data_IF_500021093803
#
_entry.id   IF_500021093803
#
_cell.length_a   1.000
_cell.length_b   1.000
_cell.length_c   1.000
_cell.angle_alpha   90.00
_cell.angle_beta   90.00
_cell.angle_gamma   90.00
#
_symmetry.space_group_name_H-M   'P 1'
#
loop_
_entity.id
_entity.type
_entity.pdbx_description
1 polymer ?
#
# COMPACT_ATOMS: atom_id res chain seq x y z
N UNK A 1 8.87 -12.69 -7.27
CA UNK A 1 8.66 -11.48 -6.92
C UNK A 1 8.80 -11.02 -5.73
N UNK A 2 8.27 -11.03 -4.66
CA UNK A 2 8.45 -9.77 -3.91
C UNK A 2 10.14 -9.80 -3.12
N UNK A 3 10.96 -11.01 -3.33
CA UNK A 3 12.61 -11.34 -2.88
C UNK A 3 13.10 -10.25 -4.12
N UNK A 4 12.97 -10.43 -5.11
CA UNK A 4 13.69 -9.68 -6.23
C UNK A 4 13.68 -7.90 -6.15
N UNK A 5 12.29 -8.14 -5.66
CA UNK A 5 11.84 -6.16 -5.18
C UNK A 5 12.66 -5.90 -3.67
N UNK A 6 13.01 -6.58 -3.01
CA UNK A 6 13.60 -6.35 -2.06
C UNK A 6 15.06 -5.76 -2.48
N UNK A 7 15.46 -6.93 -3.13
CA UNK A 7 16.90 -6.43 -3.90
C UNK A 7 17.02 -5.18 -4.80
N UNK A 8 15.85 -5.20 -5.50
CA UNK A 8 16.46 -3.84 -6.33
C UNK A 8 16.52 -2.90 -5.67
N UNK A 9 14.94 -3.07 -3.88
CA UNK A 9 14.79 -1.63 -3.19
C UNK A 9 16.13 -1.10 -2.02
N UNK A 10 16.50 -1.96 -2.05
CA UNK A 10 17.78 -2.23 -0.95
C UNK A 10 19.02 -2.34 -1.13
N UNK A 11 19.58 -2.09 -2.90
CA UNK A 11 20.65 -2.65 -3.31
C UNK A 11 21.12 -1.96 -4.41
N UNK A 12 19.85 -1.20 -5.28
CA UNK A 12 20.68 -0.64 -6.22
C UNK A 12 21.25 0.66 -6.48
N UNK A 13 21.18 1.02 -5.10
CA UNK A 13 22.17 2.26 -4.77
C UNK A 13 23.46 1.75 -5.06
N UNK A 14 24.12 1.04 -4.61
CA UNK A 14 25.15 0.08 -5.08
C UNK A 14 25.73 -0.87 -6.70
N UNK A 15 24.48 -1.01 -7.16
CA UNK A 15 24.51 -1.68 -8.70
C UNK A 15 23.41 -1.02 -9.19
N UNK A 16 23.58 0.03 -10.07
CA UNK A 16 22.35 1.03 -10.59
C UNK A 16 21.68 -0.31 -11.60
N UNK A 17 22.56 -1.29 -12.47
CA UNK A 17 21.49 -1.88 -13.25
C UNK A 17 20.76 -2.90 -12.93
N UNK A 18 20.77 -3.07 -11.72
CA UNK A 18 19.95 -4.22 -10.85
C UNK A 18 18.32 -4.34 -11.22
N UNK A 19 17.93 -2.90 -11.44
CA UNK A 19 16.29 -2.39 -12.34
C UNK A 19 16.30 -3.08 -13.42
N UNK A 20 17.56 -2.89 -14.23
CA UNK A 20 17.26 -3.63 -15.91
C UNK A 20 17.50 -5.20 -15.66
N UNK A 21 18.18 -5.74 -14.95
CA UNK A 21 17.95 -6.93 -14.72
C UNK A 21 16.90 -7.67 -14.10
N UNK A 22 16.36 -7.35 -13.32
CA UNK A 22 14.74 -7.15 -13.03
C UNK A 22 13.51 -6.87 -13.90
N UNK A 23 13.94 -5.94 -14.70
CA UNK A 23 12.93 -5.98 -15.96
C UNK A 23 12.85 -7.19 -16.31
N UNK A 24 14.39 -7.15 -17.59
CA UNK A 24 14.22 -8.47 -17.96
C UNK A 24 14.11 -9.90 -17.36
N UNK A 25 14.17 -10.08 -16.59
CA UNK A 25 13.77 -10.98 -15.59
C UNK A 25 12.17 -11.26 -15.55
N UNK A 26 11.31 -10.21 -15.56
CA UNK A 26 9.99 -9.92 -14.93
C UNK A 26 9.00 -10.76 -16.62
N UNK A 27 9.85 -9.68 -17.23
CA UNK A 27 9.37 -10.38 -19.01
C UNK A 27 9.63 -11.50 -19.05
N UNK A 28 10.10 -12.73 -19.13
CA UNK A 28 10.62 -14.02 -18.78
C UNK A 28 9.68 -14.83 -18.11
N UNK A 29 9.47 -14.11 -16.99
CA UNK A 29 8.86 -14.59 -15.80
C UNK A 29 7.67 -15.02 -16.11
N UNK A 30 7.00 -13.63 -16.15
CA UNK A 30 5.32 -13.58 -16.89
C UNK A 30 5.22 -14.69 -18.06
N UNK A 31 5.91 -14.69 -19.05
CA UNK A 31 5.81 -15.51 -20.34
C UNK A 31 5.79 -17.15 -19.61
N UNK A 32 6.96 -17.21 -18.99
CA UNK A 32 7.22 -18.94 -18.22
C UNK A 32 6.23 -18.87 -17.48
N UNK A 33 5.31 -17.99 -16.29
CA UNK A 33 4.42 -18.36 -15.64
C UNK A 33 2.97 -19.09 -16.07
N UNK A 34 2.94 -18.05 -16.69
CA UNK A 34 1.74 -18.25 -18.12
C UNK A 34 1.93 -20.09 -19.14
N UNK A 35 3.28 -20.02 -19.45
CA UNK A 35 3.11 -21.71 -20.27
C UNK A 35 3.41 -22.69 -18.85
N UNK A 36 3.81 -22.58 -17.87
CA UNK A 36 3.55 -23.22 -16.64
C UNK A 36 2.06 -23.74 -16.21
N UNK A 37 1.40 -22.47 -15.87
CA UNK A 37 -0.36 -22.77 -15.81
C UNK A 37 -1.09 -23.07 -16.94
N UNK A 38 -0.57 -22.80 -18.08
CA UNK A 38 -1.32 -23.73 -19.22
C UNK A 38 -0.90 -25.20 -19.47
N UNK A 39 0.54 -25.64 -19.40
CA UNK A 39 0.75 -26.61 -19.77
C UNK A 39 1.43 -27.79 -18.96
N UNK A 40 1.40 -27.48 -17.16
CA UNK A 40 2.16 -28.17 -16.21
C UNK A 40 1.57 -28.18 -14.90
N UNK A 41 0.36 -27.50 -14.89
CA UNK A 41 -0.26 -27.72 -13.68
C UNK A 41 -1.83 -27.86 -14.28
N UNK A 42 -2.33 -28.65 -12.99
CA UNK A 42 -4.33 -28.69 -13.27
C UNK A 42 -4.74 -27.54 -13.33
N UNK A 43 -5.26 -26.79 -13.85
CA UNK A 43 -6.68 -25.51 -13.44
C UNK A 43 -7.05 -25.76 -12.17
N UNK A 44 -6.59 -24.37 -11.80
CA UNK A 44 -6.58 -23.86 -10.33
C UNK A 44 -8.42 -23.56 -10.22
N UNK A 45 -9.19 -23.65 -9.13
CA UNK A 45 -10.38 -23.11 -8.98
C UNK A 45 -10.24 -21.94 -8.49
N UNK A 46 -11.64 -21.09 -9.42
CA UNK A 46 -11.40 -19.74 -9.20
C UNK A 46 -11.73 -19.35 -7.73
N UNK A 47 -10.57 -18.62 -7.17
CA UNK A 47 -10.73 -17.87 -6.01
C UNK A 47 -10.33 -16.51 -5.70
N UNK A 48 -12.24 -15.36 -5.17
CA UNK A 48 -11.62 -14.33 -5.45
C UNK A 48 -11.13 -13.54 -3.84
N UNK A 49 -9.81 -12.50 -4.06
CA UNK A 49 -9.36 -12.06 -3.17
C UNK A 49 -8.98 -10.80 -3.54
N UNK A 50 -9.03 -10.00 -2.55
CA UNK A 50 -9.47 -8.21 -2.08
C UNK A 50 -8.30 -7.68 -2.39
N UNK A 51 -7.14 -8.83 -2.46
CA UNK A 51 -5.32 -7.96 -1.68
C UNK A 51 -4.64 -9.29 -2.28
N UNK A 52 -3.32 -8.95 -2.33
CA UNK A 52 -2.40 -10.45 -2.65
C UNK A 52 -1.59 -10.73 -1.71
N UNK A 53 -2.67 -9.99 -0.56
CA UNK A 53 -2.42 -10.80 1.21
C UNK A 53 -1.35 -10.40 2.07
N UNK A 54 -0.56 -11.13 2.50
CA UNK A 54 0.47 -11.08 3.81
C UNK A 54 1.70 -10.11 2.74
N UNK A 55 2.04 -10.56 1.62
CA UNK A 55 2.87 -9.97 0.65
C UNK A 55 3.01 -8.52 0.72
N UNK A 56 1.84 -7.84 0.66
CA UNK A 56 1.79 -5.91 0.64
C UNK A 56 2.42 -5.40 2.21
N UNK A 57 2.04 -6.04 2.93
CA UNK A 57 3.00 -5.81 4.32
C UNK A 57 4.01 -6.03 4.44
N UNK A 58 4.65 -6.93 3.49
CA UNK A 58 6.11 -7.48 3.38
C UNK A 58 6.65 -6.56 2.41
N UNK A 59 5.75 -6.29 1.35
CA UNK A 59 6.38 -4.96 0.75
C UNK A 59 6.67 -3.33 1.05
N UNK A 60 5.78 -3.35 1.62
CA UNK A 60 5.57 -2.41 2.70
C UNK A 60 6.98 -1.82 3.84
N UNK A 61 6.89 -3.50 4.18
CA UNK A 61 8.44 -3.54 5.27
C UNK A 61 9.77 -3.23 4.35
N UNK A 62 9.63 -4.17 3.57
CA UNK A 62 11.06 -3.73 2.20
C UNK A 62 11.58 -2.42 2.05
N UNK A 63 10.13 -1.62 1.22
CA UNK A 63 10.29 -0.17 1.43
C UNK A 63 10.98 0.76 2.01
N UNK A 64 10.20 0.77 2.98
CA UNK A 64 10.92 1.04 4.75
C UNK A 64 12.08 1.09 4.57
N UNK A 65 12.77 -0.24 5.06
CA UNK A 65 13.85 -1.03 5.46
C UNK A 65 14.58 -0.22 4.07
N UNK A 66 14.59 0.28 2.82
CA UNK A 66 15.21 0.28 1.46
C UNK A 66 15.09 2.14 1.80
N UNK A 67 14.64 2.54 2.30
CA UNK A 67 14.72 4.08 3.06
C UNK A 67 15.80 4.16 3.65
N UNK A 68 15.90 3.46 4.42
CA UNK A 68 17.16 3.60 5.91
C UNK A 68 18.32 2.93 5.38
N UNK A 69 18.26 1.88 4.27
CA UNK A 69 19.43 1.63 3.87
C UNK A 69 20.13 2.46 2.96
N UNK A 70 19.11 2.93 1.69
CA UNK A 70 19.95 3.19 0.86
C UNK A 70 20.51 5.24 1.46
N UNK A 71 19.96 5.65 2.45
CA UNK A 71 19.81 7.00 3.12
C UNK A 71 21.06 6.31 3.70
N UNK A 72 21.49 5.34 4.64
CA UNK A 72 23.08 5.42 4.92
C UNK A 72 23.89 4.08 4.07
N UNK A 73 23.72 3.75 2.86
CA UNK A 73 24.69 3.74 1.97
C UNK A 73 25.19 5.03 1.16
N UNK A 74 24.53 6.17 1.03
CA UNK A 74 25.25 7.13 0.48
C UNK A 74 25.65 8.15 1.33
N UNK A 75 25.50 8.16 2.69
CA UNK A 75 26.03 8.68 3.74
C UNK A 75 27.60 8.22 3.81
N UNK A 76 27.22 7.08 4.02
CA UNK A 76 29.22 6.30 4.48
C UNK A 76 29.80 6.06 3.35
N UNK A 77 29.39 5.83 2.06
CA UNK A 77 29.98 6.19 1.24
C UNK A 77 30.09 7.14 0.04
N UNK A 78 29.65 8.35 1.01
CA UNK A 78 30.55 9.37 0.54
C UNK A 78 31.90 9.69 0.24
N UNK A 79 32.52 10.04 -0.50
CA UNK A 79 33.77 10.81 -0.86
C UNK A 79 34.29 11.58 -0.18
N UNK A 80 35.11 11.66 0.65
CA UNK A 80 35.59 12.69 1.61
C UNK A 80 36.44 13.87 1.03
N UNK A 81 37.42 13.50 0.01
CA UNK A 81 38.33 13.99 -0.92
C UNK A 81 38.03 14.75 -1.60
N UNK A 82 36.33 15.48 -2.20
CA UNK A 82 36.10 16.01 -3.13
C UNK A 82 35.32 17.39 -2.52
N UNK A 83 35.00 17.52 -1.46
CA UNK A 83 34.93 18.78 -0.65
C UNK A 83 35.37 20.19 -1.01
N UNK A 84 35.21 20.45 -2.34
CA UNK A 84 35.29 21.75 -2.40
C UNK A 84 34.25 22.46 -1.52
N UNK A 85 34.12 23.02 -0.75
CA UNK A 85 33.06 23.24 -0.07
C UNK A 85 32.25 24.78 -0.98
N UNK A 86 30.92 23.37 -1.54
CA UNK A 86 29.97 24.10 -2.38
C UNK A 86 29.10 25.30 -1.48
N UNK A 87 30.44 26.52 -1.38
CA UNK A 87 29.38 27.79 -0.30
C UNK A 87 28.15 28.11 -0.94
N UNK A 88 26.71 27.45 -0.90
CA UNK A 88 26.04 28.37 -1.00
C UNK A 88 26.07 28.86 0.14
N UNK A 89 25.28 30.06 -0.22
CA UNK A 89 25.48 31.67 0.70
C UNK A 89 24.62 31.29 2.14
N UNK A 90 23.97 30.16 2.28
CA UNK A 90 23.17 29.31 3.46
C UNK A 90 24.33 29.02 4.65
N UNK A 91 25.52 29.40 4.60
CA UNK A 91 26.51 28.29 5.68
C UNK A 91 26.66 29.60 6.64
N UNK A 92 26.56 31.00 6.23
CA UNK A 92 26.89 31.97 7.61
C UNK A 92 26.23 32.57 8.62
N UNK A 93 25.07 31.57 8.78
CA UNK A 93 24.37 31.80 10.07
C UNK A 93 23.60 30.68 10.52
N UNK A 94 23.59 29.70 10.15
CA UNK A 94 23.51 28.23 11.15
C UNK A 94 24.27 27.34 11.97
N UNK A 95 25.05 27.67 12.05
CA UNK A 95 26.40 26.54 12.60
C UNK A 95 25.68 25.93 14.11
N UNK A 96 24.45 25.34 13.67
CA UNK A 96 23.93 24.61 15.18
C UNK A 96 23.39 23.39 14.21
N UNK A 97 23.22 23.48 12.80
CA UNK A 97 22.35 22.63 12.36
C UNK A 97 23.15 21.72 11.04
N UNK A 98 24.09 22.04 10.59
CA UNK A 98 25.10 22.05 10.00
C UNK A 98 26.66 21.29 10.22
N UNK A 99 26.65 20.86 11.39
CA UNK A 99 27.61 20.27 12.32
C UNK A 99 28.09 18.97 11.39
N UNK A 100 29.24 18.86 10.60
CA UNK A 100 29.94 18.02 10.09
C UNK A 100 29.98 16.42 11.34
N UNK A 101 29.84 16.69 12.63
CA UNK A 101 30.16 15.96 13.88
C UNK A 101 28.70 15.16 13.89
N UNK A 102 27.72 15.24 12.69
CA UNK A 102 26.07 14.59 13.53
C UNK A 102 26.74 13.06 13.62
N UNK A 103 26.59 12.32 14.98
CA UNK A 103 26.72 11.38 15.77
C UNK A 103 26.18 10.14 15.30
N UNK A 104 26.86 9.27 15.44
CA UNK A 104 25.62 8.04 15.09
C UNK A 104 24.38 7.90 15.79
N UNK A 105 24.32 8.52 16.62
CA UNK A 105 23.45 8.47 17.74
C UNK A 105 21.86 10.02 17.10
N UNK A 106 22.44 10.83 16.55
CA UNK A 106 21.69 11.72 15.65
C UNK A 106 20.87 11.31 14.47
N UNK A 107 21.63 10.55 13.57
CA UNK A 107 21.00 9.91 12.46
C UNK A 107 20.31 8.80 13.03
N UNK A 108 20.62 7.93 14.12
CA UNK A 108 19.64 7.10 14.70
C UNK A 108 18.00 7.97 15.44
N UNK A 109 18.63 9.06 15.99
CA UNK A 109 17.32 9.55 16.55
C UNK A 109 16.47 10.19 15.12
N UNK A 110 16.90 10.86 14.33
CA UNK A 110 16.45 11.24 12.70
C UNK A 110 15.51 9.60 12.10
N UNK A 111 15.90 8.48 12.32
CA UNK A 111 15.58 7.82 11.37
C UNK A 111 14.54 7.25 12.49
N UNK A 112 14.93 7.30 13.40
CA UNK A 112 13.73 6.78 14.59
C UNK A 112 12.54 7.67 14.59
N UNK A 113 12.59 9.09 14.22
CA UNK A 113 11.84 10.51 13.90
C UNK A 113 11.03 9.74 12.92
N UNK A 114 11.53 9.29 11.37
CA UNK A 114 10.80 9.23 10.51
C UNK A 114 10.05 7.90 11.16
N UNK A 115 10.96 6.76 11.43
CA UNK A 115 10.11 5.31 11.47
C UNK A 115 8.83 5.68 12.68
N UNK A 116 8.55 6.97 13.40
CA UNK A 116 7.31 7.19 14.45
C UNK A 116 7.15 8.26 13.79
N UNK A 117 7.26 9.50 12.95
CA UNK A 117 6.42 9.87 11.96
C UNK A 117 5.23 9.21 11.26
N UNK A 118 6.43 7.50 10.21
CA UNK A 118 5.31 6.64 9.77
C UNK A 118 3.85 6.52 10.70
N UNK A 119 4.21 5.65 11.43
CA UNK A 119 3.77 5.45 12.93
C UNK A 119 2.21 6.48 12.87
N UNK A 120 2.44 7.53 13.52
CA UNK A 120 2.19 8.60 13.71
C UNK A 120 0.98 9.08 12.23
N UNK A 121 1.29 9.33 11.28
CA UNK A 121 0.72 8.90 9.87
C UNK A 121 -0.53 7.87 10.11
N UNK A 122 0.23 6.60 10.05
CA UNK A 122 -1.10 6.05 10.11
C UNK A 122 -1.97 6.08 10.61
N UNK A 123 -2.09 6.55 12.19
CA UNK A 123 -3.01 6.79 13.00
C UNK A 123 -4.06 8.02 12.57
N UNK A 124 -3.65 8.96 12.24
CA UNK A 124 -3.95 10.01 11.49
C UNK A 124 -5.30 9.62 10.49
N UNK A 125 -4.43 8.39 9.41
CA UNK A 125 -5.29 8.05 8.08
C UNK A 125 -6.42 7.34 8.33
N UNK A 126 -6.11 6.51 9.65
CA UNK A 126 -7.22 6.07 10.22
C UNK A 126 -7.92 6.28 11.05
N UNK A 127 -7.80 7.80 11.63
CA UNK A 127 -9.15 8.49 12.09
C UNK A 127 -9.87 9.49 10.50
N UNK A 128 -8.56 9.92 9.86
CA UNK A 128 -9.31 10.44 8.36
C UNK A 128 -10.50 9.64 7.78
N UNK A 129 -10.13 8.32 7.71
CA UNK A 129 -11.45 7.66 7.20
C UNK A 129 -12.45 7.21 7.99
N UNK A 130 -12.17 6.93 9.15
CA UNK A 130 -13.37 7.25 10.29
C UNK A 130 -14.38 8.35 10.10
N UNK A 131 -13.77 9.06 10.02
CA UNK A 131 -14.38 10.83 10.06
C UNK A 131 -15.22 10.94 8.96
N UNK A 132 -14.81 10.36 7.50
CA UNK A 132 -15.08 10.59 5.70
C UNK A 132 -16.44 9.27 5.67
N UNK A 133 -16.06 7.96 6.32
CA UNK A 133 -17.37 6.94 6.28
C UNK A 133 -18.57 7.66 7.47
N UNK A 134 -18.08 8.30 8.53
CA UNK A 134 -19.48 8.96 9.52
C UNK A 134 -19.87 9.78 8.76
N UNK A 135 -19.36 10.84 7.83
CA UNK A 135 -19.81 12.14 7.33
C UNK A 135 -20.91 11.29 5.99
N UNK A 136 -20.11 10.20 5.21
CA UNK A 136 -20.93 9.77 4.15
C UNK A 136 -22.26 9.03 4.31
N UNK A 137 -22.32 8.33 5.73
CA UNK A 137 -23.03 7.53 6.26
C UNK A 137 -24.02 9.22 6.85
N UNK A 138 -23.81 9.66 6.99
CA UNK A 138 -24.47 11.03 7.82
C UNK A 138 -25.46 11.50 6.39
N UNK A 139 -24.66 11.64 5.63
CA UNK A 139 -24.95 12.12 4.06
C UNK A 139 -25.73 11.22 3.80
N UNK A 140 -25.87 9.96 4.06
CA UNK A 140 -27.21 8.79 2.96
C UNK A 140 -28.56 9.10 4.68
N UNK A 141 -28.75 9.93 5.15
CA UNK A 141 -29.50 9.82 6.60
C UNK A 141 -29.62 8.55 7.01
N UNK A 142 -28.89 7.68 7.30
CA UNK A 142 -29.09 6.72 8.12
C UNK A 142 -28.98 6.64 9.38
N UNK A 143 -28.17 7.64 10.16
CA UNK A 143 -28.44 8.45 11.51
C UNK A 143 -29.72 8.50 12.17
N UNK A 144 -30.37 8.73 11.59
CA UNK A 144 -31.94 9.07 11.56
C UNK A 144 -32.77 7.71 11.85
N UNK A 145 -32.38 7.30 11.37
CA UNK A 145 -33.61 5.85 10.88
C UNK A 145 -32.65 4.78 12.58
N UNK A 146 -31.81 5.62 13.18
CA UNK A 146 -31.37 4.29 14.31
C UNK A 146 -32.12 4.89 15.55
N UNK A 147 -32.68 6.17 14.78
CA UNK A 147 -33.66 6.92 16.00
C UNK A 147 -35.33 7.18 16.27
N UNK A 148 -35.54 6.26 15.06
CA UNK A 148 -37.29 6.16 14.41
C UNK A 148 -37.25 4.71 14.76
N UNK A 149 -38.26 4.77 15.82
CA UNK A 149 -38.77 3.50 16.16
C UNK A 149 -39.38 2.78 15.24
N UNK A 150 -39.74 1.04 14.93
CA UNK A 150 -40.48 0.43 14.66
C UNK A 150 -41.95 0.52 14.28
N UNK A 151 -42.11 1.64 13.12
CA UNK A 151 -43.54 1.69 13.36
C UNK A 151 -43.80 2.40 11.69
N UNK A 152 -44.23 1.48 10.93
CA UNK A 152 -45.56 2.06 9.72
C UNK A 152 -45.48 2.99 8.84
N UNK A 153 -45.29 3.27 7.72
CA UNK A 153 -45.94 2.44 6.53
C UNK A 153 -44.97 3.19 5.61
N UNK A 154 -44.70 2.80 4.32
CA UNK A 154 -45.04 2.34 3.33
C UNK A 154 -44.30 1.94 1.79
N UNK A 155 -45.58 0.93 1.61
CA UNK A 155 -45.60 0.30 0.31
C UNK A 155 -46.15 1.40 -0.89
N UNK A 156 -45.14 1.92 -1.80
CA UNK A 156 -45.46 2.21 -3.11
C UNK A 156 -43.94 3.09 -3.89
N UNK A 157 -44.12 2.38 -4.95
CA UNK A 157 -44.11 2.04 -6.04
C UNK A 157 -43.45 1.90 -7.07
N UNK A 158 -43.80 0.53 -7.94
CA UNK A 158 -42.62 0.52 -9.38
C UNK A 158 -42.94 1.42 -10.27
N UNK A 159 -41.74 2.14 -10.51
CA UNK A 159 -41.58 2.67 -12.05
C UNK A 159 -40.19 2.00 -13.10
N UNK A 160 -40.59 1.45 -13.81
CA UNK A 160 -39.58 1.16 -15.34
C UNK A 160 -38.76 2.21 -14.87
N UNK A 161 -37.49 1.43 -15.08
CA UNK A 161 -36.22 2.01 -15.57
C UNK A 161 -34.77 1.00 -15.73
N UNK A 162 -35.41 0.65 -17.28
CA UNK A 162 -33.77 0.20 -18.11
C UNK A 162 -32.77 0.39 -18.13
N UNK A 163 -31.90 -0.98 -17.73
CA UNK A 163 -30.62 -0.30 -17.10
C UNK A 163 -29.93 -1.78 -16.40
N UNK A 164 -29.80 -2.88 -16.92
CA UNK A 164 -29.29 -4.14 -16.95
C UNK A 164 -28.01 -3.45 -16.13
N UNK A 165 -27.62 -3.54 -14.84
CA UNK A 165 -26.80 -3.76 -13.83
C UNK A 165 -26.63 -5.35 -13.83
N UNK A 166 -25.39 -5.09 -14.52
CA UNK A 166 -24.64 -6.36 -14.83
C UNK A 166 -23.90 -6.96 -13.30
N UNK A 167 -24.46 -6.44 -12.32
CA UNK A 167 -23.81 -6.52 -10.94
C UNK A 167 -24.62 -7.06 -9.86
N UNK A 168 -26.39 -6.87 -10.41
CA UNK A 168 -27.45 -7.29 -9.25
C UNK A 168 -27.37 -8.74 -9.38
N UNK A 169 -26.66 -9.29 -10.32
CA UNK A 169 -27.19 -11.22 -10.46
C UNK A 169 -25.90 -11.61 -9.28
N UNK A 170 -26.98 -11.64 -8.23
CA UNK A 170 -25.57 -12.54 -7.21
C UNK A 170 -25.86 -13.98 -6.80
N UNK A 171 -25.77 -14.71 -7.57
CA UNK A 171 -25.65 -16.14 -7.78
C UNK A 171 -25.16 -17.07 -6.80
N UNK A 172 -25.37 -16.38 -5.35
CA UNK A 172 -24.72 -16.99 -4.17
C UNK A 172 -25.93 -16.77 -3.67
N UNK A 173 -26.82 -15.86 -3.51
CA UNK A 173 -28.05 -15.60 -2.87
C UNK A 173 -29.09 -17.19 -2.99
N UNK A 174 -29.46 -17.14 -4.54
CA UNK A 174 -29.98 -18.35 -5.02
C UNK A 174 -29.40 -19.41 -4.94
N UNK A 175 -27.87 -20.32 -4.37
CA UNK A 175 -28.15 -21.26 -3.74
C UNK A 175 -28.43 -21.09 -2.63
N UNK A 176 -28.33 -20.58 -1.51
CA UNK A 176 -28.96 -20.22 -0.15
C UNK A 176 -30.45 -20.68 0.18
N UNK A 177 -31.23 -20.17 -1.31
CA UNK A 177 -32.33 -20.30 -0.91
C UNK A 177 -32.46 -21.67 -1.29
N UNK A 178 -32.23 -22.20 -2.39
CA UNK A 178 -32.27 -23.52 -2.84
C UNK A 178 -31.99 -24.44 -1.53
N UNK A 179 -30.81 -24.39 -1.17
CA UNK A 179 -30.92 -25.33 -0.11
C UNK A 179 -31.75 -25.18 1.15
N UNK A 180 -32.41 -24.32 1.62
CA UNK A 180 -33.68 -23.91 2.45
C UNK A 180 -34.78 -23.97 2.08
N UNK A 181 -35.42 -24.91 0.61
CA UNK A 181 -36.18 -24.93 0.29
C UNK A 181 -36.37 -26.72 -0.11
N UNK A 182 -34.63 -27.64 -0.23
CA UNK A 182 -34.98 -28.86 -0.40
C UNK A 182 -34.34 -29.82 0.68
N UNK A 183 -34.50 -29.19 2.41
CA UNK A 183 -34.58 -29.65 3.46
C UNK A 183 -35.74 -29.40 4.44
#
# INVERSE_FOLDING_TARGET
>A
MVTQFGYVALWSTIWPLAPLMALTNNWFELRSDAFKIAKHVRRPIPARTDTIGPWLDTLQFLAWLAFLTNSALVYLFRPLDHCKALGTSLDRHHTHLAGRDAGPREILEAALLVALGRVAWEREAETVETAVKEEYMRSLGVADVAGAGVGEIAEADAKDGDGDAFWTYDEGLDELSRETKES
#
